data_IF_375487102794
#
_entry.id   IF_375487102794
#
_cell.length_a   1.000
_cell.length_b   1.000
_cell.length_c   1.000
_cell.angle_alpha   90.00
_cell.angle_beta   90.00
_cell.angle_gamma   90.00
#
_symmetry.space_group_name_H-M   'P 1'
#
loop_
_entity.id
_entity.type
_entity.pdbx_description
1 polymer ?
#
# COMPACT_ATOMS: atom_id res chain seq x y z
N UNK A 1 -22.29 56.33 60.72
CA UNK A 1 -20.90 56.75 60.56
C UNK A 1 -20.52 57.60 59.10
N UNK A 2 -19.87 58.47 59.44
CA UNK A 2 -19.18 59.48 59.80
C UNK A 2 -17.57 58.78 58.41
N UNK A 3 -17.52 60.28 57.53
CA UNK A 3 -16.10 59.93 57.26
C UNK A 3 -15.96 59.56 56.08
N UNK A 4 -15.62 60.41 54.57
CA UNK A 4 -14.83 60.89 53.57
C UNK A 4 -13.82 60.18 53.06
N UNK A 5 -13.33 59.99 51.88
CA UNK A 5 -12.65 61.49 50.77
C UNK A 5 -12.32 60.83 49.66
N UNK A 6 -13.49 61.35 48.28
CA UNK A 6 -12.21 62.66 47.76
C UNK A 6 -10.93 61.61 46.36
N UNK A 7 -11.20 61.73 45.42
CA UNK A 7 -10.08 61.77 44.14
C UNK A 7 -10.38 61.92 42.73
N UNK A 8 -10.66 63.42 42.40
CA UNK A 8 -10.74 63.53 40.81
C UNK A 8 -9.48 63.83 40.05
N UNK A 9 -9.93 63.60 38.62
CA UNK A 9 -9.90 63.83 37.32
C UNK A 9 -7.97 63.72 36.99
N UNK A 10 -7.78 63.24 36.21
CA UNK A 10 -7.10 64.23 34.22
C UNK A 10 -7.14 63.27 33.25
N UNK A 11 -7.64 63.35 32.72
CA UNK A 11 -8.09 63.67 30.85
C UNK A 11 -6.39 62.85 29.98
N UNK A 12 -6.81 62.16 28.81
CA UNK A 12 -6.31 61.48 27.71
C UNK A 12 -4.78 61.82 27.27
N UNK A 13 -4.03 60.87 26.36
CA UNK A 13 -2.65 61.22 25.58
C UNK A 13 -2.61 60.43 24.10
N UNK A 14 -3.02 60.90 23.53
CA UNK A 14 -2.85 60.61 22.08
C UNK A 14 -1.39 59.72 21.83
N UNK A 15 -1.19 59.16 21.27
CA UNK A 15 0.14 58.50 20.51
C UNK A 15 -0.53 56.83 19.68
N UNK A 16 -0.36 57.19 18.73
CA UNK A 16 -0.81 56.24 17.62
C UNK A 16 0.95 55.87 16.91
N UNK A 17 1.56 55.01 17.00
CA UNK A 17 2.38 54.26 15.77
C UNK A 17 2.15 52.86 15.86
N UNK A 18 1.55 52.27 15.08
CA UNK A 18 1.45 50.67 14.83
C UNK A 18 2.28 50.35 14.40
N UNK A 19 3.39 49.60 15.14
CA UNK A 19 4.48 48.81 14.61
C UNK A 19 3.89 47.25 14.53
N UNK A 20 4.18 46.72 13.43
CA UNK A 20 3.65 45.54 13.01
C UNK A 20 4.42 44.82 13.71
N UNK A 21 3.89 43.30 14.13
CA UNK A 21 4.69 42.18 14.59
C UNK A 21 5.16 41.42 13.32
N UNK A 22 5.53 41.65 12.96
CA UNK A 22 6.88 40.90 12.07
C UNK A 22 7.75 39.80 13.16
N UNK A 23 7.70 38.69 13.20
CA UNK A 23 8.42 37.87 13.21
C UNK A 23 9.13 38.21 13.88
N UNK A 24 8.78 37.48 15.48
CA UNK A 24 9.54 37.19 16.48
C UNK A 24 9.13 36.46 17.69
N UNK A 25 9.79 34.50 17.40
CA UNK A 25 9.08 33.99 18.18
C UNK A 25 10.63 32.85 17.38
N UNK A 26 11.40 32.15 17.67
CA UNK A 26 12.29 32.02 18.92
C UNK A 26 13.19 31.23 18.63
N UNK A 27 14.23 31.40 17.62
CA UNK A 27 15.59 30.29 18.03
C UNK A 27 16.32 31.09 19.16
N UNK A 28 15.78 30.90 20.58
CA UNK A 28 16.71 30.96 21.73
C UNK A 28 17.53 29.40 21.33
N UNK A 29 19.02 29.70 21.78
CA UNK A 29 19.96 28.84 21.97
C UNK A 29 19.58 28.21 23.16
N UNK A 30 18.89 27.02 22.95
CA UNK A 30 18.43 26.39 24.01
C UNK A 30 17.00 25.90 24.33
N UNK A 31 16.41 26.50 23.27
CA UNK A 31 14.65 25.82 23.57
C UNK A 31 14.66 24.13 22.78
N UNK A 32 15.49 24.17 21.69
CA UNK A 32 15.45 23.06 20.73
C UNK A 32 15.60 22.20 21.65
N UNK A 33 17.09 22.43 22.45
CA UNK A 33 17.51 21.29 23.28
C UNK A 33 16.46 20.45 24.24
N UNK A 34 15.70 22.05 24.85
CA UNK A 34 14.76 21.98 25.98
C UNK A 34 13.56 20.84 25.48
N UNK A 35 13.15 21.08 24.48
CA UNK A 35 12.39 20.30 23.20
C UNK A 35 13.22 19.19 22.94
N UNK A 36 14.03 18.57 22.60
CA UNK A 36 14.92 17.04 22.55
C UNK A 36 15.10 16.31 23.52
N UNK A 37 14.93 16.99 24.48
CA UNK A 37 14.55 16.59 26.25
C UNK A 37 13.71 16.00 26.47
N UNK A 38 12.89 16.69 26.18
CA UNK A 38 11.39 16.32 26.13
C UNK A 38 10.59 15.39 25.67
N UNK A 39 11.00 15.20 24.37
CA UNK A 39 10.39 14.43 22.96
C UNK A 39 10.74 12.70 23.07
N UNK A 40 9.66 12.39 24.02
CA UNK A 40 9.88 10.90 23.93
C UNK A 40 9.28 10.38 22.92
N UNK A 41 10.01 10.16 21.80
CA UNK A 41 10.46 9.36 20.79
C UNK A 41 10.22 7.65 21.14
N UNK A 42 8.91 7.18 20.40
CA UNK A 42 8.64 5.99 21.11
C UNK A 42 8.05 5.34 19.63
N UNK A 43 9.46 4.33 19.41
CA UNK A 43 9.29 3.73 18.09
C UNK A 43 8.75 2.26 18.55
N UNK A 44 7.45 2.19 17.68
CA UNK A 44 6.89 0.42 17.22
C UNK A 44 7.25 0.24 16.97
N UNK A 45 8.57 -0.80 16.98
CA UNK A 45 8.93 -1.77 15.67
C UNK A 45 7.77 -2.57 14.59
N UNK A 46 7.42 -2.54 13.35
CA UNK A 46 6.17 -3.14 12.77
C UNK A 46 6.75 -4.10 11.73
N UNK A 47 6.67 -5.13 11.93
CA UNK A 47 7.02 -5.77 10.75
C UNK A 47 6.29 -5.35 9.35
N UNK A 48 6.95 -5.48 8.48
CA UNK A 48 7.02 -4.96 7.44
C UNK A 48 5.60 -5.96 6.44
N UNK A 49 4.24 -4.76 6.32
CA UNK A 49 2.93 -5.42 6.41
C UNK A 49 2.62 -6.66 5.02
N UNK A 50 3.49 -5.42 4.04
CA UNK A 50 3.69 -5.94 2.39
C UNK A 50 4.27 -7.17 2.24
N UNK A 51 4.94 -8.19 3.27
CA UNK A 51 5.13 -9.37 3.17
C UNK A 51 3.92 -9.98 2.55
N UNK A 52 2.70 -10.30 3.70
CA UNK A 52 1.24 -10.73 3.27
C UNK A 52 1.09 -10.57 2.60
N UNK A 53 0.88 -9.03 2.45
CA UNK A 53 -0.16 -8.63 1.10
C UNK A 53 0.53 -8.96 -0.36
N UNK A 54 1.57 -9.04 -0.70
CA UNK A 54 2.21 -9.59 -1.75
C UNK A 54 2.39 -11.23 -1.82
N UNK A 55 2.04 -11.71 -0.91
CA UNK A 55 2.09 -13.34 -0.95
C UNK A 55 0.44 -13.51 -1.45
N UNK A 56 -0.64 -12.65 -0.75
CA UNK A 56 -1.71 -13.08 -1.07
C UNK A 56 -1.83 -12.57 -2.56
N UNK A 57 -1.63 -11.51 -2.98
CA UNK A 57 -1.69 -10.87 -4.36
C UNK A 57 -0.27 -11.99 -5.32
N UNK A 58 0.53 -12.68 -4.97
CA UNK A 58 0.98 -13.39 -5.82
C UNK A 58 0.07 -14.75 -6.50
N UNK A 59 -0.15 -15.42 -4.93
CA UNK A 59 -1.81 -16.57 -4.72
C UNK A 59 -2.83 -16.01 -5.79
N UNK A 60 -3.27 -15.37 -5.65
CA UNK A 60 -4.49 -14.72 -5.96
C UNK A 60 -4.35 -14.51 -7.86
N UNK A 61 -3.19 -13.57 -8.29
CA UNK A 61 -3.00 -13.85 -9.44
C UNK A 61 -2.10 -14.75 -10.26
N UNK A 62 -1.61 -15.68 -9.32
CA UNK A 62 -1.01 -17.06 -9.83
C UNK A 62 -2.68 -18.26 -10.26
N UNK A 63 -3.78 -17.93 -10.07
CA UNK A 63 -4.77 -18.93 -9.78
C UNK A 63 -5.73 -17.72 -11.04
N UNK A 64 -6.21 -16.36 -10.64
CA UNK A 64 -6.68 -15.65 -11.60
C UNK A 64 -5.98 -15.18 -13.20
N UNK A 65 -5.30 -15.04 -13.10
CA UNK A 65 -4.36 -14.37 -14.33
C UNK A 65 -3.66 -15.92 -14.74
N UNK A 66 -3.63 -17.61 -14.06
CA UNK A 66 -3.44 -18.69 -15.41
C UNK A 66 -4.60 -18.67 -15.56
N UNK A 67 -6.01 -18.53 -15.18
CA UNK A 67 -6.90 -19.02 -15.63
C UNK A 67 -7.40 -17.79 -16.76
N UNK A 68 -7.29 -17.05 -16.72
CA UNK A 68 -7.54 -15.63 -17.74
C UNK A 68 -6.22 -16.23 -18.79
N UNK A 69 -4.92 -16.64 -18.42
CA UNK A 69 -4.31 -16.98 -20.01
C UNK A 69 -4.32 -18.14 -20.62
N UNK A 70 -5.29 -19.03 -20.25
CA UNK A 70 -6.55 -20.13 -21.23
C UNK A 70 -4.64 -21.21 -20.60
N UNK A 71 -4.33 -20.61 -19.59
CA UNK A 71 -3.28 -22.01 -18.95
C UNK A 71 -4.46 -23.49 -18.60
N UNK A 72 -5.36 -22.82 -17.87
CA UNK A 72 -5.91 -24.00 -17.31
C UNK A 72 -7.68 -23.71 -16.57
N UNK A 73 -8.14 -25.17 -16.61
CA UNK A 73 -9.73 -24.20 -16.49
C UNK A 73 -10.60 -24.36 -17.49
N UNK A 74 -12.12 -23.72 -16.89
CA UNK A 74 -12.98 -23.68 -17.78
C UNK A 74 -13.90 -22.39 -17.44
N UNK A 75 -14.97 -22.04 -17.85
CA UNK A 75 -15.97 -20.96 -17.21
C UNK A 75 -16.26 -21.06 -15.81
N UNK A 76 -16.47 -22.62 -15.34
CA UNK A 76 -16.55 -22.71 -14.01
C UNK A 76 -15.45 -22.76 -12.92
N UNK A 77 -14.29 -22.24 -13.46
CA UNK A 77 -13.06 -22.80 -13.07
C UNK A 77 -13.09 -21.05 -11.20
N UNK A 78 -13.76 -20.39 -11.68
CA UNK A 78 -13.72 -19.01 -10.83
C UNK A 78 -14.65 -19.70 -9.41
N UNK A 79 -15.67 -20.80 -10.00
CA UNK A 79 -16.33 -20.68 -8.76
C UNK A 79 -15.46 -21.91 -7.79
N UNK A 80 -14.91 -22.32 -7.56
CA UNK A 80 -13.82 -23.45 -7.13
C UNK A 80 -12.68 -21.92 -6.21
N UNK A 81 -12.34 -21.12 -7.24
CA UNK A 81 -11.26 -20.42 -7.16
C UNK A 81 -11.65 -19.34 -5.61
N UNK A 82 -12.78 -18.81 -5.78
CA UNK A 82 -13.31 -17.77 -5.02
C UNK A 82 -12.88 -17.64 -3.66
N UNK A 83 -12.82 -19.02 -3.03
CA UNK A 83 -12.65 -18.69 -1.22
C UNK A 83 -11.73 -18.51 -1.15
N UNK A 84 -10.75 -18.75 -1.88
CA UNK A 84 -8.91 -18.53 -2.10
C UNK A 84 -8.86 -17.21 -1.99
N UNK A 85 -9.29 -17.00 -3.44
CA UNK A 85 -9.08 -15.49 -3.68
C UNK A 85 -9.56 -14.78 -2.59
N UNK A 86 -10.76 -14.73 -1.76
CA UNK A 86 -11.37 -13.82 -1.28
C UNK A 86 -10.82 -13.67 0.16
N UNK A 87 -10.05 -15.41 0.16
CA UNK A 87 -9.51 -15.05 1.83
C UNK A 87 -8.47 -14.62 1.87
N UNK A 88 -7.11 -15.08 1.15
CA UNK A 88 -5.58 -14.48 0.85
C UNK A 88 -5.58 -13.19 0.31
N UNK A 89 -5.99 -13.79 -1.42
CA UNK A 89 -5.90 -12.44 -2.35
C UNK A 89 -6.89 -11.19 -1.65
N UNK A 90 -8.11 -11.26 -1.01
CA UNK A 90 -8.09 -10.16 -0.42
C UNK A 90 -8.40 -9.92 0.84
N UNK A 91 -8.79 -10.45 1.57
CA UNK A 91 -8.71 -10.86 3.20
C UNK A 91 -7.94 -10.36 3.78
N UNK A 92 -6.56 -11.38 3.78
CA UNK A 92 -5.14 -11.05 4.04
C UNK A 92 -4.39 -10.24 3.56
N UNK A 93 -4.34 -9.65 2.30
CA UNK A 93 -4.06 -8.76 1.27
C UNK A 93 -4.63 -7.03 1.76
N UNK A 94 -6.15 -6.66 1.87
CA UNK A 94 -6.23 -6.00 2.44
C UNK A 94 -5.98 -5.60 3.84
N UNK A 95 -6.19 -6.33 5.22
CA UNK A 95 -5.44 -6.43 6.27
C UNK A 95 -4.04 -5.55 6.16
N UNK A 96 -2.61 -6.31 5.05
CA UNK A 96 -1.81 -5.85 4.97
C UNK A 96 -1.72 -4.22 4.79
N UNK A 97 -2.52 -4.09 4.20
CA UNK A 97 -3.06 -2.29 3.29
C UNK A 97 -3.65 -1.32 4.99
N UNK A 98 -3.88 -1.95 5.60
CA UNK A 98 -4.23 -1.44 6.90
C UNK A 98 -3.32 -1.16 7.75
N UNK A 99 -2.63 -2.44 7.91
CA UNK A 99 -1.14 -2.21 8.66
C UNK A 99 -0.15 -1.34 7.51
N UNK A 100 0.03 -1.20 6.19
CA UNK A 100 0.60 -0.32 6.38
C UNK A 100 0.21 0.94 6.45
N UNK A 101 -1.06 1.18 6.40
CA UNK A 101 -1.24 2.49 6.52
C UNK A 101 -0.87 3.26 7.96
N UNK A 102 -0.92 2.46 9.21
CA UNK A 102 -0.38 2.57 10.07
C UNK A 102 1.06 2.77 10.57
N UNK A 103 1.75 1.98 9.39
CA UNK A 103 3.38 1.95 9.13
C UNK A 103 3.44 3.52 8.19
N UNK A 104 2.49 4.02 8.35
CA UNK A 104 2.61 5.17 7.19
C UNK A 104 3.70 5.49 5.49
N UNK A 105 3.14 4.21 5.13
CA UNK A 105 3.63 3.36 3.89
C UNK A 105 2.52 3.75 3.08
N UNK A 106 2.41 5.08 2.36
CA UNK A 106 1.15 5.37 1.56
C UNK A 106 1.55 4.69 -0.08
N UNK A 107 2.42 3.83 -0.14
CA UNK A 107 2.58 3.27 -1.66
C UNK A 107 2.08 1.99 -1.21
N UNK A 108 2.14 1.46 -0.07
CA UNK A 108 1.43 0.05 0.37
C UNK A 108 0.07 0.02 0.70
N UNK A 109 0.16 0.92 1.60
CA UNK A 109 -1.79 1.32 1.77
C UNK A 109 -2.64 1.42 0.45
N UNK A 110 -2.10 2.61 -0.53
CA UNK A 110 -2.85 2.14 -2.18
C UNK A 110 -2.55 0.84 -2.39
N UNK A 111 -1.27 0.09 -3.07
CA UNK A 111 -1.71 -1.23 -3.57
C UNK A 111 -2.24 -1.90 -3.32
N UNK A 112 -1.61 -2.58 -1.50
CA UNK A 112 -2.61 -3.68 -1.23
C UNK A 112 -4.17 -3.05 -0.33
N UNK A 113 -4.50 -2.30 -0.14
CA UNK A 113 -5.87 -1.63 0.07
C UNK A 113 -6.87 -1.94 -1.06
N UNK A 114 -6.36 -1.54 -2.74
CA UNK A 114 -6.57 -1.41 -3.86
C UNK A 114 -6.66 -3.02 -4.00
N UNK A 115 -5.56 -3.76 -4.05
CA UNK A 115 -5.65 -5.01 -4.58
C UNK A 115 -6.96 -6.36 -3.63
N UNK A 116 -6.71 -6.06 -2.66
CA UNK A 116 -6.98 -6.82 -1.54
C UNK A 116 -8.55 -6.30 -1.56
N UNK A 117 -9.12 -4.80 -1.71
CA UNK A 117 -10.70 -4.06 -2.10
C UNK A 117 -10.96 -5.25 -3.33
N UNK A 118 -10.26 -5.63 -3.91
CA UNK A 118 -10.91 -5.82 -5.73
C UNK A 118 -10.87 -7.51 -5.15
N UNK A 119 -9.66 -8.80 -4.74
CA UNK A 119 -10.18 -9.37 -4.37
C UNK A 119 -11.38 -10.11 -3.74
N UNK A 120 -11.28 -9.30 -2.93
CA UNK A 120 -12.78 -9.23 -2.11
C UNK A 120 -13.88 -9.21 -2.45
N UNK A 121 -13.83 -8.34 -3.74
CA UNK A 121 -15.06 -7.81 -4.17
C UNK A 121 -15.19 -8.83 -5.43
N UNK A 122 -14.69 -9.62 -6.21
CA UNK A 122 -14.63 -10.58 -7.02
C UNK A 122 -14.89 -12.03 -6.00
N UNK A 123 -14.01 -12.19 -5.26
CA UNK A 123 -14.69 -13.35 -4.39
C UNK A 123 -16.10 -13.38 -4.00
N UNK A 124 -16.31 -12.23 -3.76
CA UNK A 124 -17.78 -11.96 -2.92
C UNK A 124 -18.84 -12.29 -4.26
N UNK A 125 -18.41 -11.90 -5.39
CA UNK A 125 -19.61 -12.22 -6.73
C UNK A 125 -19.59 -13.39 -6.77
N UNK A 126 -18.36 -13.88 -6.95
CA UNK A 126 -18.52 -15.74 -7.50
C UNK A 126 -18.83 -16.71 -6.52
N UNK A 127 -18.99 -16.24 -4.87
CA UNK A 127 -19.62 -16.47 -3.99
C UNK A 127 -21.08 -16.26 -4.25
N UNK A 128 -21.51 -15.52 -4.17
CA UNK A 128 -23.12 -15.06 -4.59
C UNK A 128 -23.52 -15.75 -5.78
N UNK A 129 -22.84 -16.00 -7.02
CA UNK A 129 -22.74 -16.52 -8.11
C UNK A 129 -23.22 -18.24 -8.14
N UNK A 130 -22.25 -18.78 -7.06
CA UNK A 130 -22.10 -20.25 -6.61
C UNK A 130 -23.48 -20.77 -5.53
N UNK A 131 -23.92 -19.67 -5.14
CA UNK A 131 -25.44 -19.86 -3.88
C UNK A 131 -26.73 -19.61 -4.88
N UNK A 132 -26.53 -19.53 -6.42
CA UNK A 132 -27.76 -18.68 -6.97
C UNK A 132 -27.96 -17.33 -7.00
N UNK A 133 -27.44 -16.73 -5.74
CA UNK A 133 -27.99 -15.05 -5.42
C UNK A 133 -27.56 -13.92 -6.62
N UNK A 134 -26.67 -14.33 -7.59
CA UNK A 134 -26.83 -13.63 -9.05
C UNK A 134 -27.22 -14.58 -9.96
N UNK A 135 -27.57 -13.53 -11.02
CA UNK A 135 -27.97 -14.79 -12.46
C UNK A 135 -26.55 -15.51 -12.93
N UNK A 136 -26.89 -16.60 -13.29
CA UNK A 136 -25.19 -17.47 -14.27
C UNK A 136 -25.45 -15.81 -15.94
N UNK A 137 -26.20 -15.63 -15.76
CA UNK A 137 -26.06 -14.54 -17.70
C UNK A 137 -25.27 -13.82 -16.96
N UNK A 138 -24.86 -13.10 -15.51
CA UNK A 138 -23.77 -11.80 -15.24
C UNK A 138 -22.60 -12.55 -15.08
N UNK A 139 -22.01 -13.48 -15.12
CA UNK A 139 -20.42 -14.42 -14.83
C UNK A 139 -19.87 -14.19 -15.67
N UNK A 140 -18.66 -13.17 -15.84
CA UNK A 140 -17.89 -13.03 -16.95
C UNK A 140 -17.41 -14.23 -17.54
N UNK A 141 -17.74 -14.68 -18.63
CA UNK A 141 -16.79 -15.07 -19.40
C UNK A 141 -16.13 -15.19 -20.36
N UNK A 142 -14.76 -15.54 -20.63
CA UNK A 142 -13.67 -15.06 -21.49
C UNK A 142 -14.26 -14.80 -22.75
N UNK A 143 -14.09 -14.11 -23.42
CA UNK A 143 -14.44 -13.76 -24.91
C UNK A 143 -16.19 -13.13 -25.42
N UNK A 144 -16.79 -12.82 -23.97
CA UNK A 144 -17.72 -12.15 -23.42
C UNK A 144 -17.91 -10.94 -23.24
N UNK A 145 -18.74 -9.78 -23.95
CA UNK A 145 -19.03 -8.60 -23.68
C UNK A 145 -19.58 -8.46 -21.48
N UNK A 146 -18.86 -7.75 -21.01
CA UNK A 146 -19.06 -7.38 -19.70
C UNK A 146 -18.61 -6.06 -19.06
N UNK A 147 -19.35 -4.58 -19.30
CA UNK A 147 -18.52 -3.74 -19.40
C UNK A 147 -18.44 -3.28 -17.95
N UNK A 148 -19.40 -3.85 -16.81
CA UNK A 148 -19.44 -3.29 -15.43
C UNK A 148 -18.26 -4.47 -14.92
N UNK A 149 -17.93 -5.25 -15.03
CA UNK A 149 -16.51 -6.28 -14.57
C UNK A 149 -15.30 -5.59 -15.20
N UNK A 150 -15.53 -5.12 -16.49
CA UNK A 150 -14.61 -4.08 -17.41
C UNK A 150 -13.63 -3.24 -16.84
N UNK A 151 -15.12 -2.31 -15.98
CA UNK A 151 -14.35 -1.01 -15.84
C UNK A 151 -14.13 -0.84 -14.25
N UNK A 152 -13.88 -1.80 -13.67
CA UNK A 152 -13.45 -2.48 -12.23
C UNK A 152 -11.90 -2.30 -12.94
N UNK A 153 -11.33 -2.52 -13.97
CA UNK A 153 -9.91 -3.06 -14.27
C UNK A 153 -9.66 -1.73 -14.65
N UNK A 154 -10.02 -0.85 -15.43
CA UNK A 154 -9.80 0.40 -16.06
C UNK A 154 -9.19 0.98 -14.63
N UNK A 155 -9.82 1.02 -13.31
CA UNK A 155 -9.58 1.56 -11.92
C UNK A 155 -8.24 0.61 -11.78
N UNK A 156 -8.31 -0.54 -11.87
CA UNK A 156 -6.66 -1.08 -11.30
C UNK A 156 -5.49 -0.79 -12.05
N UNK A 157 -5.86 -0.31 -13.57
CA UNK A 157 -4.95 -0.50 -14.62
C UNK A 157 -3.98 1.24 -14.36
N UNK A 158 -5.23 2.06 -14.23
CA UNK A 158 -4.30 3.50 -14.10
C UNK A 158 -3.79 3.41 -12.15
N UNK A 159 -4.58 3.30 -11.26
CA UNK A 159 -3.93 3.29 -10.21
C UNK A 159 -2.63 2.37 -9.57
N UNK A 160 -2.63 1.48 -10.38
CA UNK A 160 -1.26 0.35 -10.58
C UNK A 160 0.23 1.05 -11.34
N UNK A 161 -1.19 1.55 -12.40
CA UNK A 161 0.70 2.75 -13.53
C UNK A 161 0.83 3.67 -12.82
N UNK A 162 -0.03 4.18 -12.00
CA UNK A 162 0.24 5.60 -10.84
C UNK A 162 1.43 4.51 -9.85
N UNK A 163 1.33 3.81 -9.21
CA UNK A 163 1.77 3.69 -8.04
C UNK A 163 3.19 2.58 -8.48
N UNK A 164 3.07 2.19 -9.93
CA UNK A 164 4.55 1.66 -10.65
C UNK A 164 5.19 2.95 -11.15
N UNK A 165 5.16 4.15 -11.36
CA UNK A 165 5.77 4.97 -11.17
C UNK A 165 6.14 5.80 -9.87
N UNK A 166 5.72 5.69 -8.65
CA UNK A 166 6.00 6.16 -7.41
C UNK A 166 7.01 4.86 -6.71
N UNK A 167 6.84 3.58 -7.36
CA UNK A 167 8.04 2.41 -6.74
C UNK A 167 9.23 2.96 -7.40
N UNK A 168 8.83 3.69 -8.98
CA UNK A 168 10.23 3.54 -9.19
C UNK A 168 11.53 4.64 -8.23
N UNK A 169 10.84 5.37 -7.48
CA UNK A 169 11.90 5.70 -6.50
C UNK A 169 12.20 5.19 -5.69
N UNK A 170 11.75 4.20 -5.45
CA UNK A 170 11.81 3.19 -4.27
C UNK A 170 12.74 1.64 -4.42
N UNK A 171 12.13 0.57 -5.14
CA UNK A 171 12.45 -0.34 -5.70
C UNK A 171 11.87 -1.13 -7.31
N UNK A 172 13.26 -1.36 -7.82
CA UNK A 172 12.67 -1.56 -9.56
C UNK A 172 12.04 -2.93 -9.40
N UNK A 173 11.95 -3.52 -8.85
CA UNK A 173 11.31 -5.09 -8.33
C UNK A 173 9.74 -4.49 -8.31
N UNK A 174 9.57 -3.64 -7.34
CA UNK A 174 7.97 -3.39 -6.98
C UNK A 174 7.76 -2.63 -7.91
N UNK A 175 8.36 -1.40 -8.57
CA UNK A 175 7.62 -1.11 -10.16
C UNK A 175 7.24 -1.88 -11.06
N UNK A 176 8.50 -2.95 -11.68
CA UNK A 176 7.86 -3.64 -12.98
C UNK A 176 6.75 -4.75 -12.41
N UNK A 177 6.51 -4.99 -10.71
CA UNK A 177 5.32 -5.65 -10.54
C UNK A 177 4.07 -5.22 -10.87
N UNK A 178 3.89 -3.76 -10.51
CA UNK A 178 3.03 -2.70 -10.53
C UNK A 178 2.57 -2.54 -11.98
N UNK A 179 3.51 -2.62 -13.01
CA UNK A 179 3.75 -2.33 -14.71
C UNK A 179 3.34 -3.69 -14.99
N UNK A 180 3.31 -4.90 -14.58
CA UNK A 180 2.77 -5.64 -15.15
C UNK A 180 1.30 -5.83 -14.61
N UNK A 181 1.06 -5.58 -13.92
CA UNK A 181 -0.21 -5.40 -12.62
C UNK A 181 -1.05 -4.31 -13.95
N UNK A 182 -0.75 -3.28 -13.92
CA UNK A 182 -1.03 -2.14 -14.61
C UNK A 182 -1.44 -2.55 -15.91
N UNK A 183 -0.67 -2.65 -17.02
CA UNK A 183 -0.91 -3.43 -18.36
C UNK A 183 -1.70 -5.01 -18.12
N UNK A 184 -1.61 -5.46 -17.68
CA UNK A 184 -2.18 -6.61 -17.49
C UNK A 184 -3.91 -6.57 -17.25
N UNK A 185 -4.14 -5.89 -16.37
CA UNK A 185 -5.42 -5.32 -16.14
C UNK A 185 -5.87 -4.35 -17.74
N UNK A 186 -5.77 -3.27 -18.20
CA UNK A 186 -5.72 -2.99 -19.56
C UNK A 186 -5.97 -3.88 -20.32
N UNK A 187 -5.32 -4.71 -20.70
CA UNK A 187 -5.29 -5.84 -21.55
C UNK A 187 -6.90 -6.36 -21.14
N UNK A 188 -6.84 -6.72 -20.06
CA UNK A 188 -8.06 -7.71 -19.36
C UNK A 188 -9.38 -6.93 -19.13
N UNK A 189 -8.87 -5.46 -18.98
CA UNK A 189 -10.29 -4.28 -19.54
C UNK A 189 -10.78 -4.43 -21.03
N UNK A 190 -9.64 -4.25 -21.61
CA UNK A 190 -10.42 -4.07 -23.38
C UNK A 190 -10.72 -5.58 -23.48
N UNK A 191 -10.27 -6.76 -23.03
CA UNK A 191 -10.91 -8.26 -23.48
C UNK A 191 -12.08 -8.07 -23.09
N UNK A 192 -12.60 -7.84 -21.68
CA UNK A 192 -14.36 -7.58 -21.70
C UNK A 192 -14.79 -6.76 -22.13
N UNK A 193 -14.30 -5.71 -22.67
CA UNK A 193 -15.49 -4.51 -23.15
C UNK A 193 -15.37 -4.67 -24.85
N UNK A 194 -14.42 -5.36 -25.94
CA UNK A 194 -14.42 -5.72 -26.89
C UNK A 194 -14.72 -6.96 -27.20
N UNK A 195 -15.16 -7.76 -26.37
CA UNK A 195 -15.30 -9.30 -26.39
C UNK A 195 -14.28 -10.17 -26.97
N UNK A 196 -12.76 -9.86 -26.58
CA UNK A 196 -11.42 -10.34 -26.84
C UNK A 196 -11.36 -11.05 -26.34
N UNK A 197 -11.23 -12.21 -26.77
CA UNK A 197 -10.29 -13.48 -25.98
C UNK A 197 -8.86 -13.55 -26.04
N UNK A 198 -7.89 -12.99 -27.16
CA UNK A 198 -6.50 -12.42 -27.16
C UNK A 198 -6.20 -11.65 -25.98
N UNK A 199 -7.26 -10.84 -25.87
CA UNK A 199 -6.75 -9.54 -24.97
C UNK A 199 -6.61 -10.22 -23.68
N UNK A 200 -7.99 -10.68 -23.12
CA UNK A 200 -7.75 -11.57 -21.85
C UNK A 200 -6.60 -12.36 -21.55
N UNK A 201 -6.80 -13.07 -22.36
CA UNK A 201 -4.89 -14.14 -22.80
C UNK A 201 -3.70 -13.55 -22.18
N UNK A 202 -3.51 -11.89 -22.89
CA UNK A 202 -2.65 -11.65 -22.32
C UNK A 202 -2.75 -10.73 -21.28
N UNK A 203 -3.93 -10.35 -20.90
CA UNK A 203 -3.40 -10.28 -19.10
C UNK A 203 -3.39 -11.03 -18.22
N UNK A 204 -3.81 -12.17 -18.71
CA UNK A 204 -3.42 -13.48 -17.62
C UNK A 204 -2.28 -13.77 -17.37
N UNK A 205 -1.34 -13.81 -18.49
CA UNK A 205 -0.17 -14.02 -18.51
C UNK A 205 0.78 -12.81 -18.31
N UNK A 206 0.31 -11.88 -18.27
CA UNK A 206 0.67 -10.71 -17.48
C UNK A 206 0.69 -10.41 -16.40
N UNK A 207 -1.05 -10.76 -15.82
CA UNK A 207 -0.87 -11.34 -14.43
C UNK A 207 0.10 -12.32 -13.76
N UNK A 208 0.46 -13.55 -14.24
CA UNK A 208 1.45 -14.71 -14.21
C UNK A 208 2.39 -14.00 -13.91
N UNK A 209 2.97 -12.88 -14.64
CA UNK A 209 4.05 -12.39 -14.79
C UNK A 209 4.21 -11.76 -13.08
N UNK A 210 3.80 -10.94 -12.79
CA UNK A 210 2.98 -10.30 -12.13
C UNK A 210 3.29 -11.15 -10.73
N UNK A 211 2.43 -12.03 -10.47
CA UNK A 211 2.68 -13.40 -9.54
C UNK A 211 4.10 -13.52 -9.14
N UNK A 212 4.63 -14.02 -10.05
CA UNK A 212 6.16 -14.38 -10.15
C UNK A 212 7.00 -12.95 -9.36
N UNK A 213 6.79 -12.20 -10.14
CA UNK A 213 7.37 -10.80 -9.00
C UNK A 213 7.17 -10.35 -7.94
N UNK A 214 5.91 -10.92 -7.61
CA UNK A 214 4.94 -10.42 -6.26
C UNK A 214 6.02 -11.40 -5.06
N UNK A 215 5.73 -12.57 -5.89
CA UNK A 215 6.57 -13.35 -4.98
C UNK A 215 7.71 -13.29 -4.84
N UNK A 216 8.31 -12.79 -5.69
CA UNK A 216 10.05 -12.30 -5.23
C UNK A 216 10.12 -11.49 -4.61
N UNK A 217 9.61 -10.25 -4.32
CA UNK A 217 9.49 -8.98 -3.91
C UNK A 217 9.51 -9.58 -2.20
N UNK A 218 8.05 -10.77 -2.40
CA UNK A 218 7.60 -10.98 -0.84
C UNK A 218 8.67 -12.15 0.27
N UNK A 219 9.59 -12.75 -0.73
CA UNK A 219 10.38 -13.47 -0.41
C UNK A 219 11.93 -12.64 0.05
N UNK A 220 11.89 -11.74 -0.79
CA UNK A 220 12.98 -10.72 -0.62
C UNK A 220 12.81 -10.09 0.89
N UNK A 221 11.63 -9.51 0.90
CA UNK A 221 11.69 -8.93 2.10
C UNK A 221 11.92 -9.64 3.49
N UNK A 222 10.54 -11.12 2.94
CA UNK A 222 11.06 -11.69 4.49
C UNK A 222 12.34 -12.28 4.43
N UNK A 223 12.81 -12.50 3.66
CA UNK A 223 14.51 -13.29 4.03
C UNK A 223 15.33 -12.43 4.46
N UNK A 224 15.11 -10.64 3.84
CA UNK A 224 15.94 -9.59 4.60
C UNK A 224 15.83 -9.08 6.17
N UNK A 225 14.12 -9.86 6.10
CA UNK A 225 14.12 -9.58 7.97
C UNK A 225 14.31 -10.69 8.95
N UNK A 226 14.32 -11.96 8.23
CA UNK A 226 15.06 -13.08 8.97
C UNK A 226 16.39 -13.11 9.06
N UNK A 227 16.99 -12.75 7.69
CA UNK A 227 18.59 -13.05 8.18
C UNK A 227 19.75 -11.33 8.35
N UNK A 228 18.77 -10.61 8.81
CA UNK A 228 19.20 -9.27 9.04
C UNK A 228 20.43 -8.52 7.77
N UNK A 229 20.06 -9.05 6.54
CA UNK A 229 21.28 -8.87 5.19
C UNK A 229 20.11 -9.02 4.10
N UNK A 230 20.58 -8.08 2.74
CA UNK A 230 20.19 -8.49 1.93
C UNK A 230 20.27 -9.60 1.18
N UNK A 231 19.52 -10.61 0.71
CA UNK A 231 19.89 -11.68 0.16
C UNK A 231 19.27 -12.02 -1.47
N UNK A 232 18.39 -11.29 -1.65
CA UNK A 232 17.85 -11.08 -2.79
C UNK A 232 17.63 -9.97 -3.20
N UNK A 233 18.05 -9.40 -4.22
CA UNK A 233 18.07 -8.10 -4.96
C UNK A 233 17.30 -7.78 -5.54
N UNK A 234 16.54 -6.32 -4.90
CA UNK A 234 15.64 -5.72 -5.17
C UNK A 234 15.62 -4.63 -6.21
N UNK A 235 16.77 -4.31 -6.19
CA UNK A 235 17.48 -3.11 -6.82
C UNK A 235 17.01 -1.57 -6.44
N UNK A 236 16.93 -1.25 -5.40
CA UNK A 236 16.75 -0.30 -4.21
C UNK A 236 17.67 0.78 -4.74
N UNK A 237 16.60 2.22 -4.78
CA UNK A 237 17.58 3.46 -5.35
C UNK A 237 18.63 3.95 -4.45
N UNK A 238 18.10 3.72 -3.32
CA UNK A 238 19.26 4.26 -2.18
C UNK A 238 20.35 3.44 -2.16
N UNK A 239 21.84 3.42 -2.58
CA UNK A 239 22.93 2.15 -2.67
C UNK A 239 23.09 1.63 -1.19
N UNK A 240 22.90 2.20 -0.37
CA UNK A 240 23.26 1.56 0.82
C UNK A 240 22.49 0.07 1.33
N UNK A 241 21.25 0.22 0.57
CA UNK A 241 20.48 -1.14 1.15
C UNK A 241 20.68 -2.00 -0.09
N UNK A 242 21.39 -2.10 -1.47
CA UNK A 242 21.10 -2.81 -2.84
C UNK A 242 22.14 -4.10 -3.00
N UNK A 243 23.14 -3.89 -1.93
CA UNK A 243 24.55 -4.89 -2.31
C UNK A 243 24.31 -6.04 -1.18
N UNK A 244 23.98 -7.21 -2.22
CA UNK A 244 24.08 -8.98 -1.41
C UNK A 244 25.31 -8.72 -0.32
N UNK A 245 24.52 -9.59 1.11
CA UNK A 245 25.93 -9.83 1.99
C UNK A 245 25.97 -8.65 2.92
N UNK A 246 25.19 -7.33 2.58
CA UNK A 246 25.48 -6.42 3.15
C UNK A 246 24.39 -5.96 4.46
N UNK A 247 24.57 -5.60 5.67
CA UNK A 247 23.79 -5.10 6.38
C UNK A 247 22.77 -4.00 6.05
N UNK A 248 21.84 -4.30 6.03
CA UNK A 248 20.52 -3.18 5.75
C UNK A 248 21.01 -2.08 6.87
N UNK A 249 20.55 -0.93 6.42
CA UNK A 249 20.43 0.18 7.20
C UNK A 249 20.49 0.56 8.71
N UNK A 250 21.23 0.06 9.73
CA UNK A 250 21.00 -0.24 10.80
C UNK A 250 20.10 0.88 11.15
N UNK A 251 19.38 0.32 12.10
CA UNK A 251 18.27 1.37 12.91
C UNK A 251 19.51 2.19 13.54
N UNK A 252 19.55 3.58 13.74
CA UNK A 252 20.30 4.13 14.84
C UNK A 252 19.79 3.84 15.74
N UNK A 253 20.20 3.04 16.79
CA UNK A 253 20.06 2.60 18.12
C UNK A 253 20.61 3.63 18.97
N UNK A 254 19.50 4.30 19.57
CA UNK A 254 19.96 5.05 20.71
C UNK A 254 21.44 4.83 21.86
N UNK A 255 22.08 5.09 22.48
CA UNK A 255 22.92 5.26 22.79
C UNK A 255 22.90 4.70 24.31
N UNK A 256 21.88 5.13 24.89
CA UNK A 256 20.90 4.64 26.35
C UNK A 256 19.71 3.46 26.08
N UNK A 257 19.87 3.09 24.90
CA UNK A 257 18.47 2.21 24.83
C UNK A 257 17.00 2.40 25.11
N UNK A 258 16.53 2.07 23.89
CA UNK A 258 14.63 2.45 24.02
C UNK A 258 14.71 1.24 25.20
N UNK A 259 13.62 1.68 26.52
CA UNK A 259 12.93 0.72 27.18
C UNK A 259 11.80 -0.35 26.07
N UNK A 260 11.94 -1.45 26.11
CA UNK A 260 10.93 -2.01 25.05
C UNK A 260 11.54 -2.45 23.91
N UNK A 261 12.32 -2.29 23.30
CA UNK A 261 12.50 -2.54 21.82
C UNK A 261 13.50 -3.96 21.92
N UNK A 262 13.54 -4.63 22.66
CA UNK A 262 13.89 -5.97 22.74
C UNK A 262 13.12 -7.17 22.20
N UNK A 263 13.14 -7.16 21.13
CA UNK A 263 12.45 -7.65 20.07
C UNK A 263 12.96 -9.42 20.94
N UNK A 264 11.71 -10.38 21.15
CA UNK A 264 11.90 -11.44 22.11
C UNK A 264 12.17 -12.18 21.07
N UNK A 265 13.08 -13.69 21.32
CA UNK A 265 13.63 -14.27 20.38
C UNK A 265 13.02 -15.26 19.45
#
# INVERSE_FOLDING_TARGET
MSHEHAGAAAEPAEGATTVAPGHRGGDLPGEHALWEDRTRISLTPIAAPSILGLFGLAGAFMMVGAWQAGWYGNAATPLILWPFVLTFGGLAQFLAGMWAYRARDGLATAVHGMWGAFFLGWGFFFMLVSIAAVPVALVPTIGTLREGFAFWWVALAVISGLAALAALGANLMFSLLLACLAVGSGFTAAGYWTPSTWAVHVGGWLFVAGAVLALYVAAAMMMENTFGRTILPTFKTRVAGNVPGRRGTRPLEYRMGEPGVRIGQ
#
